data_IF_209707194347
#
_entry.id   IF_209707194347
#
_cell.length_a   1.000
_cell.length_b   1.000
_cell.length_c   1.000
_cell.angle_alpha   90.00
_cell.angle_beta   90.00
_cell.angle_gamma   90.00
#
_symmetry.space_group_name_H-M   'P 1'
#
loop_
_entity.id
_entity.type
_entity.pdbx_description
1 polymer ?
#
# COMPACT_ATOMS: atom_id res chain seq x y z
N UNK A 1 0.56 -4.42 -0.11
CA UNK A 1 -0.81 -4.93 -0.49
C UNK A 1 -0.56 -4.28 -2.22
N UNK A 2 -0.98 -5.06 -3.20
CA UNK A 2 -1.12 -4.40 -4.79
C UNK A 2 -2.72 -3.26 -4.84
N UNK A 3 -2.18 -2.35 -5.28
CA UNK A 3 -3.32 -1.42 -5.82
C UNK A 3 -4.36 -1.97 -6.65
N UNK A 4 -5.40 -2.13 -6.65
CA UNK A 4 -6.71 -2.40 -7.45
C UNK A 4 -6.97 -1.79 -9.08
N UNK A 5 -6.92 -1.95 -10.31
CA UNK A 5 -6.98 -1.50 -11.26
C UNK A 5 -8.74 -1.90 -11.55
N UNK A 6 -9.21 -0.81 -12.05
CA UNK A 6 -10.30 -0.85 -12.10
C UNK A 6 -10.77 -2.13 -13.50
N UNK A 7 -11.90 -2.18 -13.11
CA UNK A 7 -12.14 -3.20 -14.73
C UNK A 7 -12.52 -2.66 -15.92
N UNK A 8 -13.26 -1.55 -15.28
CA UNK A 8 -14.02 -0.42 -16.60
C UNK A 8 -15.09 -1.39 -17.69
N UNK A 9 -15.72 -1.88 -17.34
CA UNK A 9 -17.03 -2.64 -17.18
C UNK A 9 -17.30 -1.55 -18.19
N UNK A 10 -18.34 -2.34 -19.39
CA UNK A 10 -19.12 -1.84 -20.74
C UNK A 10 -20.55 -2.77 -20.88
N UNK A 11 -21.43 -1.71 -21.18
CA UNK A 11 -23.24 -2.50 -21.21
C UNK A 11 -23.16 -2.29 -22.90
N UNK A 12 -22.16 -2.27 -23.60
CA UNK A 12 -22.36 -2.52 -25.23
C UNK A 12 -20.88 -2.88 -25.83
N UNK A 13 -20.59 -4.13 -26.65
CA UNK A 13 -19.47 -3.91 -26.98
C UNK A 13 -19.99 -4.50 -28.57
N UNK A 14 -18.73 -3.34 -29.58
CA UNK A 14 -19.35 -3.90 -30.96
C UNK A 14 -17.91 -4.55 -31.57
N UNK A 15 -17.88 -5.53 -32.18
CA UNK A 15 -16.36 -5.54 -33.09
C UNK A 15 -16.68 -4.10 -33.94
N UNK A 16 -15.65 -3.61 -34.45
CA UNK A 16 -15.71 -2.83 -35.50
C UNK A 16 -15.00 -3.35 -36.86
N UNK A 17 -14.32 -4.13 -36.75
CA UNK A 17 -13.31 -4.90 -37.54
C UNK A 17 -14.14 -5.95 -38.81
N UNK A 18 -15.70 -6.46 -38.76
CA UNK A 18 -16.44 -6.87 -38.99
C UNK A 18 -17.41 -6.23 -39.66
N UNK A 19 -17.70 -6.26 -40.91
CA UNK A 19 -18.87 -5.53 -41.67
C UNK A 19 -19.62 -6.31 -42.61
N UNK A 20 -20.95 -6.14 -41.84
CA UNK A 20 -21.25 -5.15 -41.08
C UNK A 20 -20.71 -5.54 -39.43
N UNK A 21 -20.63 -4.53 -38.61
CA UNK A 21 -20.45 -4.74 -37.17
C UNK A 21 -20.98 -5.50 -36.45
N UNK A 22 -20.50 -7.04 -35.73
CA UNK A 22 -21.10 -7.89 -35.34
C UNK A 22 -21.18 -7.45 -33.91
N UNK A 23 -22.13 -7.18 -33.68
CA UNK A 23 -22.46 -6.88 -31.51
C UNK A 23 -22.11 -8.17 -30.82
N UNK A 24 -20.84 -7.92 -30.33
CA UNK A 24 -20.65 -9.00 -29.05
C UNK A 24 -20.84 -8.83 -28.16
N UNK A 25 -21.55 -8.20 -27.38
CA UNK A 25 -22.27 -8.47 -26.32
C UNK A 25 -23.77 -6.84 -26.26
N UNK A 26 -24.86 -7.75 -26.70
CA UNK A 26 -25.69 -6.66 -26.24
C UNK A 26 -26.23 -6.81 -24.68
N UNK A 27 -26.12 -5.66 -23.98
CA UNK A 27 -26.66 -5.48 -22.25
C UNK A 27 -26.89 -6.54 -21.51
N UNK A 28 -25.56 -7.18 -20.19
CA UNK A 28 -25.88 -7.31 -19.44
C UNK A 28 -27.11 -7.51 -18.63
N UNK A 29 -27.54 -8.25 -18.05
CA UNK A 29 -28.76 -8.46 -16.91
C UNK A 29 -28.70 -7.36 -15.91
N UNK A 30 -27.04 -7.11 -15.47
CA UNK A 30 -26.51 -6.15 -14.89
C UNK A 30 -25.72 -5.15 -15.60
N UNK A 31 -26.57 -4.01 -15.57
CA UNK A 31 -25.68 -2.66 -15.69
C UNK A 31 -24.38 -1.84 -15.41
N UNK A 32 -24.00 -1.53 -16.94
CA UNK A 32 -22.39 -0.92 -16.36
C UNK A 32 -22.53 -0.12 -15.23
N UNK A 33 -23.55 0.81 -14.79
CA UNK A 33 -23.72 1.80 -13.80
C UNK A 33 -23.41 0.45 -12.48
N UNK A 34 -24.24 -0.37 -12.21
CA UNK A 34 -24.02 -0.57 -10.87
C UNK A 34 -22.63 -2.01 -10.94
N UNK A 35 -21.91 -2.27 -11.65
CA UNK A 35 -20.80 -2.85 -11.69
C UNK A 35 -19.67 -2.08 -12.02
N UNK A 36 -19.77 -0.64 -12.46
CA UNK A 36 -19.18 0.32 -11.91
C UNK A 36 -18.78 0.93 -10.43
N UNK A 37 -20.07 1.05 -10.06
CA UNK A 37 -20.07 1.52 -8.28
C UNK A 37 -20.00 0.26 -7.41
N UNK A 38 -19.67 -0.95 -8.16
CA UNK A 38 -18.88 -2.32 -7.41
C UNK A 38 -17.42 -2.05 -7.38
N UNK A 39 -17.05 -1.78 -8.85
CA UNK A 39 -15.34 -1.39 -8.93
C UNK A 39 -14.85 -0.12 -8.42
N UNK A 40 -15.66 0.76 -8.24
CA UNK A 40 -15.09 2.02 -7.49
C UNK A 40 -15.19 1.62 -5.97
N UNK A 41 -16.40 1.03 -5.35
CA UNK A 41 -16.36 0.79 -3.92
C UNK A 41 -14.79 -0.40 -3.91
N UNK A 42 -14.60 -1.30 -4.78
CA UNK A 42 -13.32 -2.22 -4.43
C UNK A 42 -11.88 -1.10 -4.51
N UNK A 43 -12.18 -0.46 -5.33
CA UNK A 43 -10.95 0.56 -5.68
C UNK A 43 -10.54 1.20 -4.09
N UNK A 44 -11.96 1.80 -3.64
CA UNK A 44 -12.05 2.88 -2.48
C UNK A 44 -11.36 1.64 -1.51
N UNK A 45 -11.48 0.58 -1.33
CA UNK A 45 -11.52 -0.12 0.35
C UNK A 45 -9.95 -0.27 -0.10
N UNK A 46 -9.25 -1.14 -1.32
CA UNK A 46 -8.21 -1.48 -1.24
C UNK A 46 -7.31 -0.14 -1.03
N UNK A 47 -7.22 1.13 -1.55
CA UNK A 47 -6.68 2.09 -1.33
C UNK A 47 -6.56 2.40 -0.04
N UNK A 48 -7.66 2.28 0.26
CA UNK A 48 -8.02 2.52 2.16
C UNK A 48 -6.98 1.60 3.32
N UNK A 49 -7.16 0.28 2.49
CA UNK A 49 -6.70 -0.79 3.15
C UNK A 49 -4.88 -0.75 2.81
N UNK A 50 -4.44 -0.07 2.15
CA UNK A 50 -2.90 0.10 1.52
C UNK A 50 -2.69 1.06 2.53
N UNK A 51 -3.15 2.24 2.95
CA UNK A 51 -2.95 3.30 3.59
C UNK A 51 -3.03 2.94 5.18
N UNK A 52 -3.94 2.00 5.29
CA UNK A 52 -3.90 1.60 7.11
C UNK A 52 -2.81 0.52 6.85
N UNK A 53 -2.29 -0.02 6.36
CA UNK A 53 -1.47 -1.53 6.56
C UNK A 53 -0.09 -0.21 6.53
N UNK A 54 0.08 0.33 5.94
CA UNK A 54 1.31 1.53 6.44
C UNK A 54 1.42 2.21 7.82
N UNK A 55 -0.14 3.05 8.00
CA UNK A 55 0.09 3.18 9.11
C UNK A 55 -0.17 2.46 10.31
N UNK A 56 -0.26 1.29 10.46
CA UNK A 56 -0.29 -0.30 11.25
C UNK A 56 1.14 -0.10 11.22
N UNK A 57 1.58 -0.07 10.08
CA UNK A 57 3.39 -0.88 10.16
C UNK A 57 4.07 0.39 10.98
N UNK A 58 3.89 1.73 11.04
CA UNK A 58 4.36 2.59 11.24
C UNK A 58 4.33 2.50 12.87
N UNK A 59 3.02 2.34 13.20
CA UNK A 59 2.24 2.60 14.74
C UNK A 59 2.59 1.05 15.50
N UNK A 60 2.93 -0.23 14.97
CA UNK A 60 3.68 -1.38 15.40
C UNK A 60 5.32 -1.06 15.43
N UNK A 61 6.04 -0.23 14.92
CA UNK A 61 7.55 -0.01 15.05
C UNK A 61 7.67 1.08 16.19
N UNK A 62 6.58 2.10 16.37
CA UNK A 62 6.70 3.06 17.57
C UNK A 62 6.35 2.32 18.81
N UNK A 63 5.13 1.20 18.82
CA UNK A 63 5.18 0.67 20.27
C UNK A 63 6.16 -0.29 20.54
N UNK A 64 6.53 -0.96 19.43
CA UNK A 64 8.35 -1.83 19.82
C UNK A 64 8.89 -0.94 20.30
N UNK A 65 9.46 -0.05 19.92
CA UNK A 65 10.66 1.06 20.43
C UNK A 65 10.32 1.52 21.64
N UNK A 66 8.78 2.12 22.19
CA UNK A 66 8.18 2.39 23.47
C UNK A 66 8.30 1.22 24.42
N UNK A 67 8.41 0.20 24.03
CA UNK A 67 7.95 -0.86 24.93
C UNK A 67 9.76 -1.45 25.28
N UNK A 68 10.75 -1.44 24.12
CA UNK A 68 12.15 -1.46 24.12
C UNK A 68 12.44 -1.13 25.26
N UNK A 69 12.37 0.69 24.90
CA UNK A 69 12.67 1.44 25.77
C UNK A 69 12.14 1.33 27.55
N UNK A 70 10.59 1.31 27.61
CA UNK A 70 9.69 1.39 29.08
C UNK A 70 10.77 -0.15 29.66
N UNK A 71 11.24 -1.01 29.08
CA UNK A 71 11.80 -2.56 29.49
C UNK A 71 13.48 -1.87 29.66
N UNK A 72 14.23 -1.18 29.15
CA UNK A 72 15.50 -1.24 29.12
C UNK A 72 15.58 -0.44 29.95
N UNK A 73 14.73 0.66 30.72
CA UNK A 73 14.60 2.07 30.99
C UNK A 73 15.51 2.73 30.28
N UNK A 74 15.47 3.59 29.32
CA UNK A 74 16.15 4.07 28.19
C UNK A 74 15.31 5.35 28.26
N UNK A 75 15.77 6.31 28.99
CA UNK A 75 15.22 7.55 29.51
C UNK A 75 15.39 8.86 28.55
N UNK A 76 16.06 8.00 27.60
CA UNK A 76 16.66 9.48 26.55
C UNK A 76 16.21 9.57 25.64
N UNK A 77 16.42 10.89 24.97
CA UNK A 77 15.40 10.96 23.85
C UNK A 77 15.35 9.73 22.52
N UNK A 78 14.84 9.10 22.22
CA UNK A 78 14.72 7.82 21.36
C UNK A 78 13.55 8.76 20.00
N UNK A 79 14.15 9.26 18.72
CA UNK A 79 13.83 9.47 17.55
C UNK A 79 13.75 8.20 16.48
N UNK A 80 12.81 8.47 15.79
CA UNK A 80 12.44 7.14 15.14
C UNK A 80 12.29 8.27 14.12
N UNK A 81 12.58 7.69 12.81
CA UNK A 81 12.84 8.15 11.26
C UNK A 81 12.65 7.38 10.35
N UNK A 82 11.97 7.13 9.71
CA UNK A 82 12.02 5.89 8.90
C UNK A 82 12.97 6.41 7.15
N UNK A 83 13.75 5.43 6.90
CA UNK A 83 14.40 5.88 5.30
C UNK A 83 14.49 4.99 5.02
N UNK A 84 14.72 5.04 3.50
CA UNK A 84 14.32 4.16 2.33
C UNK A 84 15.43 3.18 2.48
N UNK A 85 16.80 3.50 2.77
CA UNK A 85 17.90 2.76 3.00
C UNK A 85 18.74 3.40 4.11
N UNK A 86 19.19 2.40 4.90
CA UNK A 86 20.67 2.22 5.57
C UNK A 86 21.47 3.42 4.63
N UNK A 87 21.39 3.18 3.66
CA UNK A 87 22.72 4.20 3.11
C UNK A 87 22.21 5.70 2.67
N UNK A 88 21.07 6.00 3.06
CA UNK A 88 20.43 7.43 3.16
C UNK A 88 21.16 7.83 4.17
N UNK A 89 21.72 7.41 4.97
CA UNK A 89 22.30 7.79 6.25
C UNK A 89 23.50 8.00 6.34
N UNK A 90 23.75 9.07 6.81
CA UNK A 90 25.56 9.20 6.80
C UNK A 90 25.96 9.33 8.37
N UNK A 91 26.67 7.85 8.66
CA UNK A 91 27.07 7.97 10.25
C UNK A 91 28.64 8.33 10.37
N UNK A 92 28.41 9.65 11.39
CA UNK A 92 29.43 10.36 11.94
C UNK A 92 30.37 9.66 12.63
N UNK A 93 29.25 9.03 13.72
CA UNK A 93 30.42 7.74 14.58
C UNK A 93 29.90 6.99 14.99
N UNK A 94 30.55 5.60 15.04
CA UNK A 94 30.06 4.34 14.99
C UNK A 94 30.32 3.19 14.56
N UNK A 95 30.09 2.07 14.47
CA UNK A 95 30.19 1.17 13.69
C UNK A 95 28.33 0.70 13.23
N UNK A 96 28.09 0.47 12.06
CA UNK A 96 26.95 -0.25 11.50
C UNK A 96 27.24 -1.40 11.83
N UNK A 97 26.35 -2.22 12.30
CA UNK A 97 26.26 -3.77 12.29
C UNK A 97 25.34 -4.52 11.39
N UNK A 98 25.26 -4.70 10.00
CA UNK A 98 23.79 -4.84 8.94
C UNK A 98 23.13 -5.87 9.51
N UNK A 99 23.84 -6.92 10.40
CA UNK A 99 23.13 -8.02 10.78
C UNK A 99 22.37 -7.90 11.92
N UNK A 100 22.89 -7.47 12.69
CA UNK A 100 22.05 -6.92 14.14
C UNK A 100 21.38 -5.30 14.10
N UNK A 101 21.22 -4.93 13.12
CA UNK A 101 21.23 -3.56 12.24
C UNK A 101 20.82 -2.46 13.69
N UNK A 102 22.26 -2.24 14.11
CA UNK A 102 22.76 -1.55 15.29
C UNK A 102 23.82 -0.74 15.09
N UNK A 103 23.75 0.45 15.53
CA UNK A 103 24.92 1.33 15.88
C UNK A 103 25.42 1.31 16.98
N UNK A 104 27.41 0.83 17.16
CA UNK A 104 27.48 0.81 18.35
C UNK A 104 28.64 2.03 18.17
N UNK A 105 28.99 2.82 19.50
CA UNK A 105 29.71 3.84 19.41
C UNK A 105 30.94 3.34 19.95
#
# INVERSE_FOLDING_TARGET
>A
MKAYERVGWQDHVVDETTNPPTIVQEGTPLSQTHLGHMDDGIQAVTATTITQETQIAAAQAEIKVLKDATLNNMVNNVFLKNFDSVSAVAISSGIYDPIARKIYV
#
